data_IF_678025541119
#
_entry.id   IF_678025541119
#
_cell.length_a   1.000
_cell.length_b   1.000
_cell.length_c   1.000
_cell.angle_alpha   90.00
_cell.angle_beta   90.00
_cell.angle_gamma   90.00
#
_symmetry.space_group_name_H-M   'P 1'
#
loop_
_entity.id
_entity.type
_entity.pdbx_description
1 polymer ?
#
# COMPACT_ATOMS: atom_id res chain seq x y z
N UNK A 1 -7.43 9.16 15.03
CA UNK A 1 -6.05 9.94 14.70
C UNK A 1 -6.87 10.72 13.77
N UNK A 2 -6.70 11.98 13.77
CA UNK A 2 -6.76 13.17 12.62
C UNK A 2 -6.06 13.35 11.21
N UNK A 3 -6.29 13.00 10.13
CA UNK A 3 -5.95 13.10 9.32
C UNK A 3 -6.09 14.37 8.42
N UNK A 4 -5.06 15.10 7.79
CA UNK A 4 -5.45 16.07 6.75
C UNK A 4 -5.70 15.94 5.30
N UNK A 5 -5.80 17.44 4.48
CA UNK A 5 -5.51 17.23 3.37
C UNK A 5 -5.33 18.32 2.78
N UNK A 6 -4.21 18.31 1.87
CA UNK A 6 -3.60 19.08 0.78
C UNK A 6 -4.49 19.14 -0.41
N UNK A 7 -4.77 20.66 -0.36
CA UNK A 7 -5.70 20.25 -1.86
C UNK A 7 -5.36 21.75 -2.59
N UNK A 8 -5.56 21.89 -3.94
CA UNK A 8 -5.50 23.08 -4.29
C UNK A 8 -6.57 23.88 -4.53
N UNK A 9 -6.18 24.84 -4.47
CA UNK A 9 -7.78 25.98 -4.18
C UNK A 9 -8.16 26.49 -5.55
N UNK A 10 -9.29 27.17 -5.33
CA UNK A 10 -9.78 28.36 -6.58
C UNK A 10 -8.55 29.03 -7.13
N UNK A 11 -8.04 29.27 -8.37
CA UNK A 11 -7.81 30.01 -8.85
C UNK A 11 -7.89 31.93 -8.25
N UNK A 12 -8.79 31.86 -7.67
CA UNK A 12 -9.30 33.14 -7.65
C UNK A 12 -9.36 33.64 -5.86
N UNK A 13 -9.04 32.56 -4.93
CA UNK A 13 -8.84 32.54 -3.68
C UNK A 13 -7.48 33.06 -3.32
N UNK A 14 -6.96 34.24 -2.81
CA UNK A 14 -5.79 34.99 -2.45
C UNK A 14 -5.11 34.47 -0.77
N UNK A 15 -6.56 33.41 -0.27
CA UNK A 15 -5.80 32.62 1.16
C UNK A 15 -6.18 31.81 1.29
N UNK A 16 -5.12 31.10 2.30
CA UNK A 16 -5.70 29.45 2.42
C UNK A 16 -7.05 29.04 3.19
N UNK A 17 -7.58 28.39 2.79
CA UNK A 17 -8.90 28.43 3.38
C UNK A 17 -8.70 26.76 4.10
N UNK A 18 -9.26 27.24 5.63
CA UNK A 18 -9.82 25.50 6.34
C UNK A 18 -11.14 24.99 5.82
N UNK A 19 -11.06 23.76 5.85
CA UNK A 19 -13.04 23.52 6.18
C UNK A 19 -12.89 21.62 6.70
N UNK A 20 -13.76 21.41 7.39
CA UNK A 20 -13.80 19.81 7.46
C UNK A 20 -14.55 19.55 6.32
N UNK A 21 -13.82 18.46 5.85
CA UNK A 21 -14.57 17.47 4.69
C UNK A 21 -14.61 16.04 5.13
N UNK A 22 -16.07 15.51 4.58
CA UNK A 22 -15.70 13.87 4.89
C UNK A 22 -15.43 13.22 3.35
N UNK A 23 -14.73 12.10 3.54
CA UNK A 23 -14.26 11.84 1.89
C UNK A 23 -14.54 9.78 2.69
N UNK A 24 -15.45 9.49 1.96
CA UNK A 24 -15.78 8.51 2.39
C UNK A 24 -16.25 7.76 3.72
N UNK A 25 -16.97 8.95 4.11
CA UNK A 25 -17.11 8.76 5.57
C UNK A 25 -16.05 9.01 6.56
N UNK A 26 -14.92 9.07 6.30
CA UNK A 26 -13.55 9.85 7.15
C UNK A 26 -13.65 10.87 7.36
N UNK A 27 -13.51 11.44 8.36
CA UNK A 27 -13.40 12.90 8.61
C UNK A 27 -12.49 13.24 8.20
N UNK A 28 -12.33 14.52 7.20
CA UNK A 28 -10.80 14.90 7.25
C UNK A 28 -10.81 16.77 7.64
N UNK A 29 -9.26 17.24 7.92
CA UNK A 29 -9.48 18.55 7.89
C UNK A 29 -8.40 18.92 6.30
N UNK A 30 -9.69 19.69 5.78
CA UNK A 30 -8.70 19.98 4.58
C UNK A 30 -8.42 21.43 4.37
N UNK A 31 -7.48 21.95 3.47
CA UNK A 31 -6.87 23.06 3.83
C UNK A 31 -6.42 23.25 2.47
N UNK A 32 -7.26 24.34 1.85
CA UNK A 32 -6.76 24.53 0.40
C UNK A 32 -6.05 25.58 0.03
N UNK A 33 -4.70 25.54 -0.50
CA UNK A 33 -4.00 26.22 -1.12
C UNK A 33 -4.41 26.49 -2.52
N UNK A 34 -3.82 28.09 -2.50
CA UNK A 34 -4.20 28.66 -3.76
C UNK A 34 -2.77 28.82 -4.83
N UNK A 35 -2.41 28.20 -6.06
CA UNK A 35 -1.51 28.14 -6.84
C UNK A 35 -0.79 29.37 -7.34
N UNK A 36 0.14 29.62 -7.41
CA UNK A 36 1.31 28.60 -7.15
C UNK A 36 1.41 28.12 -5.64
N UNK A 37 1.52 26.87 -5.10
CA UNK A 37 2.15 26.43 -4.15
C UNK A 37 3.33 26.95 -3.70
N UNK A 38 3.47 28.02 -2.99
CA UNK A 38 4.69 28.88 -2.26
C UNK A 38 5.02 28.26 -1.15
N UNK A 39 6.12 27.86 -0.78
CA UNK A 39 6.76 27.34 0.86
C UNK A 39 6.59 28.02 1.97
N UNK A 40 6.43 29.36 1.63
CA UNK A 40 5.65 29.98 2.65
C UNK A 40 3.91 29.36 2.93
N UNK A 41 3.84 29.83 1.86
CA UNK A 41 1.88 29.27 2.30
C UNK A 41 1.73 28.00 2.79
N UNK A 42 2.53 27.00 2.01
CA UNK A 42 2.45 25.75 2.28
C UNK A 42 2.69 25.56 4.02
N UNK A 43 3.86 26.16 4.26
CA UNK A 43 4.03 25.76 5.33
C UNK A 43 3.45 26.54 6.42
N UNK A 44 2.66 27.49 6.14
CA UNK A 44 1.28 28.09 6.97
C UNK A 44 0.63 27.54 6.84
N UNK A 45 -0.23 26.77 5.96
CA UNK A 45 -0.81 25.69 5.98
C UNK A 45 -0.86 24.28 6.92
N UNK A 46 0.48 24.12 6.50
CA UNK A 46 0.71 22.64 7.87
C UNK A 46 0.70 22.96 8.89
N UNK A 47 1.53 24.15 9.08
CA UNK A 47 1.40 24.44 11.03
C UNK A 47 -0.39 24.91 11.33
N UNK A 48 -0.98 25.31 10.43
CA UNK A 48 -2.33 25.86 10.79
C UNK A 48 -2.90 24.04 11.13
N UNK A 49 -2.40 22.92 10.32
CA UNK A 49 -2.99 21.52 10.66
C UNK A 49 -2.11 21.15 11.41
N UNK A 50 -1.02 21.27 12.08
CA UNK A 50 -0.69 20.85 13.30
C UNK A 50 -1.00 21.22 14.22
N UNK A 51 -1.28 22.38 14.12
CA UNK A 51 -1.87 23.00 15.60
C UNK A 51 -3.39 22.23 16.04
N UNK A 52 -4.28 21.81 15.14
CA UNK A 52 -5.49 21.22 15.30
C UNK A 52 -5.06 19.76 15.43
N UNK A 53 -3.89 19.53 15.33
CA UNK A 53 -3.42 18.15 15.86
C UNK A 53 -3.39 16.83 15.12
N UNK A 54 -3.48 17.42 13.66
CA UNK A 54 -2.85 16.96 12.08
C UNK A 54 -1.80 16.19 12.44
N UNK A 55 -1.57 14.82 12.60
CA UNK A 55 0.01 14.66 11.91
C UNK A 55 0.45 13.93 10.57
N UNK A 56 -0.65 13.30 9.95
CA UNK A 56 -0.44 13.07 8.77
C UNK A 56 -1.50 13.45 7.58
N UNK A 57 -1.37 14.20 5.97
CA UNK A 57 -1.82 14.45 5.23
C UNK A 57 -1.96 13.38 3.95
N UNK A 58 -2.97 13.82 3.13
CA UNK A 58 -3.02 13.26 1.47
C UNK A 58 -3.13 14.43 1.40
N UNK A 59 -2.34 14.68 0.10
CA UNK A 59 -2.09 15.33 -1.35
C UNK A 59 -2.04 14.92 -2.40
N UNK A 60 -2.63 15.93 -3.41
CA UNK A 60 -2.57 15.60 -4.86
C UNK A 60 -1.82 14.78 -5.06
N UNK A 61 -2.07 13.66 -6.68
CA UNK A 61 -0.30 12.74 -6.95
C UNK A 61 0.46 14.30 -7.81
N UNK A 62 1.59 13.56 -7.62
CA UNK A 62 2.84 14.09 -7.78
C UNK A 62 3.40 15.28 -6.81
N UNK A 63 2.90 15.09 -5.40
CA UNK A 63 3.33 16.19 -5.09
C UNK A 63 4.42 16.46 -4.39
N UNK A 64 5.31 17.02 -4.65
CA UNK A 64 7.26 17.32 -4.58
C UNK A 64 7.17 18.00 -3.23
N UNK A 65 6.46 18.83 -2.18
CA UNK A 65 7.21 19.98 -1.14
C UNK A 65 7.15 19.07 0.06
N UNK A 66 7.25 18.08 0.14
CA UNK A 66 7.07 17.02 0.97
C UNK A 66 8.40 17.84 2.25
N UNK A 67 9.31 17.87 1.93
CA UNK A 67 10.33 18.74 3.12
C UNK A 67 9.37 19.32 3.61
N UNK A 68 8.61 20.46 2.98
CA UNK A 68 8.14 21.53 3.84
C UNK A 68 6.74 21.05 4.95
N UNK A 69 6.15 20.12 4.45
CA UNK A 69 5.57 19.47 5.29
C UNK A 69 6.30 18.99 6.69
N UNK A 70 7.23 18.30 6.47
CA UNK A 70 7.69 17.85 7.34
C UNK A 70 8.45 18.07 8.50
N UNK A 71 8.74 19.68 7.46
CA UNK A 71 9.68 20.65 8.51
C UNK A 71 8.61 21.05 9.40
N UNK A 72 7.65 21.29 8.87
CA UNK A 72 6.21 22.02 10.08
C UNK A 72 5.17 20.56 11.07
N UNK A 73 6.08 19.21 10.73
CA UNK A 73 5.85 18.14 11.38
C UNK A 73 4.45 17.93 10.97
N UNK A 74 4.51 17.28 9.77
CA UNK A 74 3.41 16.68 8.79
C UNK A 74 4.00 15.93 8.14
N UNK A 75 3.80 14.56 8.08
CA UNK A 75 3.92 13.25 7.04
C UNK A 75 2.90 13.27 5.99
N UNK A 76 3.35 11.83 5.32
CA UNK A 76 2.80 11.40 4.71
C UNK A 76 1.63 10.52 5.16
N UNK A 77 0.94 9.74 4.83
CA UNK A 77 -0.11 8.87 5.31
C UNK A 77 0.67 7.56 4.84
N UNK A 78 1.46 6.52 5.73
CA UNK A 78 1.71 5.65 5.47
C UNK A 78 0.88 4.49 4.75
N UNK A 79 1.55 3.84 3.55
CA UNK A 79 1.23 2.41 2.88
C UNK A 79 1.38 1.25 3.02
N UNK A 80 2.40 1.10 3.73
CA UNK A 80 3.54 -0.27 4.03
C UNK A 80 2.21 -1.53 4.45
N UNK A 81 1.54 -0.85 5.57
CA UNK A 81 0.65 -2.33 6.09
C UNK A 81 -0.20 -2.51 5.12
N UNK A 82 -1.36 -1.17 5.06
CA UNK A 82 -2.14 -2.12 3.80
C UNK A 82 -1.80 -2.13 2.56
N UNK A 83 -0.57 -2.02 2.03
CA UNK A 83 0.38 -3.08 1.57
C UNK A 83 0.44 -4.70 1.35
N UNK A 84 0.96 -4.59 2.78
CA UNK A 84 1.27 -6.36 3.21
C UNK A 84 -0.20 -6.80 3.17
N UNK A 85 -1.48 -6.21 4.08
CA UNK A 85 -2.44 -6.80 4.22
C UNK A 85 -3.13 -7.20 2.86
N UNK A 86 -2.59 -6.83 1.60
CA UNK A 86 -3.03 -7.04 0.45
C UNK A 86 -2.13 -7.06 -0.30
N UNK A 87 -1.34 -8.22 0.47
CA UNK A 87 -0.07 -8.81 -0.61
C UNK A 87 -1.07 -9.60 -1.27
N UNK A 88 -1.67 -10.66 -1.02
CA UNK A 88 -2.24 -12.03 -1.78
C UNK A 88 -3.40 -11.39 -3.31
N UNK A 89 -3.54 -10.26 -3.09
CA UNK A 89 -4.73 -9.53 -4.42
C UNK A 89 -3.56 -8.59 -5.16
N UNK A 90 -2.47 -8.44 -4.70
CA UNK A 90 -1.27 -7.52 -5.43
C UNK A 90 -0.62 -9.08 -5.88
N UNK A 91 -0.72 -10.41 -5.33
CA UNK A 91 0.25 -10.91 -5.87
C UNK A 91 -0.41 -11.88 -7.12
N UNK A 92 -1.82 -12.04 -6.97
CA UNK A 92 -2.42 -12.35 -8.12
C UNK A 92 -2.76 -11.76 -9.55
N UNK A 93 -2.84 -9.99 -8.91
CA UNK A 93 -2.85 -9.16 -9.85
C UNK A 93 -1.44 -9.01 -10.30
N UNK A 94 -0.53 -9.44 -9.98
CA UNK A 94 0.84 -9.55 -10.90
C UNK A 94 1.18 -10.64 -11.45
N UNK A 95 0.47 -11.85 -11.26
CA UNK A 95 0.78 -12.63 -11.56
C UNK A 95 -0.42 -12.71 -13.23
N UNK A 96 -1.72 -12.20 -13.25
CA UNK A 96 -2.51 -11.74 -14.12
C UNK A 96 -1.83 -11.20 -15.18
N UNK A 97 -1.60 -10.02 -14.86
CA UNK A 97 -0.29 -8.85 -15.93
C UNK A 97 0.10 -9.28 -16.31
N UNK A 98 1.00 -10.63 -16.18
CA UNK A 98 2.31 -11.50 -15.97
C UNK A 98 1.77 -12.57 -17.11
N UNK A 99 0.10 -12.69 -17.54
CA UNK A 99 -0.59 -14.05 -18.05
C UNK A 99 0.05 -15.52 -17.80
N UNK A 100 0.51 -15.01 -16.41
CA UNK A 100 0.45 -16.14 -15.44
C UNK A 100 -0.33 -16.78 -14.77
N UNK A 101 -1.16 -18.05 -15.16
CA UNK A 101 -2.44 -18.53 -14.56
C UNK A 101 -1.84 -18.93 -13.29
N UNK A 102 -2.38 -18.50 -12.18
CA UNK A 102 -1.81 -18.64 -10.90
C UNK A 102 -1.82 -20.39 -10.12
N UNK A 103 -2.56 -21.10 -10.80
CA UNK A 103 -2.71 -22.62 -10.96
C UNK A 103 -1.66 -23.17 -11.00
N UNK A 104 -0.94 -22.40 -12.01
CA UNK A 104 0.78 -23.03 -12.80
C UNK A 104 2.01 -22.34 -12.14
N UNK A 105 1.47 -20.99 -11.31
CA UNK A 105 2.83 -20.52 -10.89
C UNK A 105 3.02 -21.22 -9.47
N UNK A 106 4.37 -20.13 -9.62
CA UNK A 106 5.38 -20.45 -8.30
C UNK A 106 5.60 -19.36 -7.52
N UNK A 107 4.86 -18.91 -6.48
CA UNK A 107 5.40 -17.57 -5.77
C UNK A 107 6.12 -17.79 -4.57
N UNK A 108 7.05 -17.27 -3.88
CA UNK A 108 7.78 -17.34 -3.06
C UNK A 108 7.52 -15.93 -2.24
N UNK A 109 7.10 -15.85 -0.60
CA UNK A 109 7.51 -15.05 0.50
C UNK A 109 8.45 -15.09 1.17
N UNK A 110 9.05 -13.61 0.88
CA UNK A 110 10.49 -13.35 1.58
C UNK A 110 10.20 -12.14 2.57
N UNK A 111 11.14 -12.68 3.98
CA UNK A 111 11.62 -11.59 4.92
C UNK A 111 12.11 -12.19 5.69
N UNK A 112 12.80 -11.61 6.81
CA UNK A 112 13.26 -12.06 8.04
C UNK A 112 12.95 -12.62 8.92
N UNK A 113 11.15 -12.65 9.21
CA UNK A 113 10.68 -13.23 9.70
C UNK A 113 9.17 -13.54 9.30
N UNK A 114 8.65 -14.61 10.39
CA UNK A 114 7.11 -14.89 9.88
C UNK A 114 6.51 -13.68 10.55
N UNK A 115 6.55 -12.66 9.41
CA UNK A 115 4.84 -11.14 10.15
C UNK A 115 3.41 -11.97 10.14
N UNK A 116 2.74 -11.50 10.56
CA UNK A 116 1.11 -11.78 10.76
C UNK A 116 0.47 -11.31 9.56
N UNK A 117 1.24 -10.35 8.83
CA UNK A 117 0.66 -9.83 7.19
C UNK A 117 1.16 -11.27 6.36
N UNK A 118 2.27 -11.84 6.15
CA UNK A 118 3.56 -12.66 5.66
C UNK A 118 1.92 -13.74 5.49
N UNK A 119 1.74 -14.31 7.15
CA UNK A 119 1.42 -15.45 7.57
C UNK A 119 -0.30 -15.49 6.31
N UNK A 120 -1.16 -14.51 6.86
CA UNK A 120 -2.30 -14.17 6.43
C UNK A 120 -2.02 -14.23 4.73
N UNK A 121 -1.34 -13.49 4.33
CA UNK A 121 -0.99 -13.88 2.72
C UNK A 121 -0.76 -15.27 2.33
N UNK A 122 0.03 -15.96 3.02
CA UNK A 122 0.69 -17.32 2.37
C UNK A 122 -0.59 -18.17 2.68
N UNK A 123 -1.60 -17.78 3.55
CA UNK A 123 -3.07 -18.69 4.47
C UNK A 123 -4.03 -18.54 2.72
N UNK A 124 -3.85 -17.42 2.45
CA UNK A 124 -4.45 -17.22 0.91
C UNK A 124 -4.38 -17.20 -0.02
N UNK A 125 -2.74 -17.21 -0.31
CA UNK A 125 -2.37 -17.87 -1.62
C UNK A 125 -2.21 -19.54 -1.83
N UNK A 126 -2.00 -19.93 -0.86
CA UNK A 126 -1.45 -21.28 -0.66
C UNK A 126 -2.54 -22.11 -1.58
N UNK A 127 -4.07 -22.05 -1.20
CA UNK A 127 -4.74 -22.88 -2.41
C UNK A 127 -5.27 -21.90 -4.17
N UNK A 128 -4.85 -20.86 -4.30
CA UNK A 128 -4.81 -20.46 -5.43
C UNK A 128 -3.83 -20.29 -6.20
N UNK A 129 -2.28 -21.15 -6.00
CA UNK A 129 -1.11 -21.19 -6.32
C UNK A 129 -0.40 -22.60 -6.60
N UNK A 130 0.01 -22.93 -7.43
CA UNK A 130 0.76 -24.65 -7.59
C UNK A 130 1.57 -24.63 -6.45
N UNK A 131 2.71 -23.75 -6.33
CA UNK A 131 3.64 -23.80 -5.44
C UNK A 131 3.73 -22.50 -4.69
N UNK A 132 3.67 -22.76 -3.21
CA UNK A 132 4.32 -21.50 -2.34
C UNK A 132 5.41 -21.76 -1.92
N UNK A 133 6.79 -20.42 -1.72
CA UNK A 133 7.41 -21.31 -1.27
C UNK A 133 7.97 -19.88 -0.09
N UNK A 134 8.13 -20.10 1.39
CA UNK A 134 8.59 -19.42 2.39
C UNK A 134 10.01 -19.35 2.47
N UNK A 135 10.40 -18.10 2.42
CA UNK A 135 11.83 -17.69 2.74
C UNK A 135 12.00 -16.91 4.15
N UNK A 136 11.60 -17.37 5.06
CA UNK A 136 11.76 -16.60 6.07
C UNK A 136 12.63 -17.06 7.59
N UNK A 137 14.05 -17.28 7.70
CA UNK A 137 14.65 -17.58 8.56
C UNK A 137 14.24 -17.95 10.32
N UNK A 138 12.86 -16.77 10.58
CA UNK A 138 12.55 -16.78 12.20
C UNK A 138 11.05 -17.25 11.37
N UNK A 139 10.79 -18.39 11.83
CA UNK A 139 9.05 -19.08 11.64
C UNK A 139 8.51 -19.59 10.88
N UNK A 140 9.47 -19.41 9.02
CA UNK A 140 9.26 -19.95 8.56
C UNK A 140 8.63 -21.74 8.23
N UNK A 141 9.73 -22.37 9.06
CA UNK A 141 8.83 -23.99 9.42
C UNK A 141 8.45 -24.25 9.97
N UNK A 142 7.32 -23.07 10.60
CA UNK A 142 6.21 -23.54 11.49
C UNK A 142 5.28 -22.88 10.93
N UNK A 143 5.23 -21.80 9.81
CA UNK A 143 4.60 -21.41 8.81
C UNK A 143 4.23 -22.65 7.60
N UNK A 144 4.97 -23.72 7.75
CA UNK A 144 5.39 -24.76 5.92
C UNK A 144 4.40 -25.70 7.11
N UNK A 145 4.90 -26.20 8.19
CA UNK A 145 4.48 -26.91 9.02
C UNK A 145 2.85 -26.55 8.87
N UNK A 146 2.76 -25.46 9.68
CA UNK A 146 0.63 -25.08 9.32
C UNK A 146 0.13 -25.55 8.05
N UNK A 147 1.01 -24.86 7.22
CA UNK A 147 0.18 -24.83 5.15
C UNK A 147 0.23 -26.59 5.17
N UNK A 148 1.10 -27.06 5.44
CA UNK A 148 0.93 -28.55 5.09
C UNK A 148 -0.41 -29.27 5.96
N UNK A 149 -0.24 -28.72 6.81
CA UNK A 149 -1.68 -29.29 8.10
C UNK A 149 -3.36 -29.26 7.40
N UNK A 150 -3.02 -27.63 6.82
CA UNK A 150 -4.20 -27.12 6.84
C UNK A 150 -4.96 -27.53 4.91
N UNK A 151 -3.66 -27.45 3.90
CA UNK A 151 -3.96 -27.71 3.02
C UNK A 151 -3.27 -29.14 2.46
N UNK A 152 -2.66 -29.52 2.69
CA UNK A 152 -2.17 -31.15 2.55
C UNK A 152 -1.49 -30.80 1.25
N UNK A 153 -0.43 -29.40 1.36
CA UNK A 153 0.66 -28.84 0.01
C UNK A 153 2.01 -29.12 0.98
N UNK A 154 3.14 -29.58 0.35
CA UNK A 154 4.43 -28.81 0.99
C UNK A 154 4.24 -27.96 0.66
N UNK A 155 4.57 -26.93 1.33
CA UNK A 155 5.07 -25.59 1.05
C UNK A 155 6.60 -25.86 0.90
N UNK A 156 7.07 -25.41 0.25
CA UNK A 156 8.42 -26.19 -0.40
C UNK A 156 9.55 -24.80 0.18
N UNK A 157 10.81 -24.92 0.58
CA UNK A 157 11.89 -24.14 0.88
C UNK A 157 12.06 -23.51 -0.29
N UNK A 158 12.17 -22.04 -0.57
CA UNK A 158 13.25 -21.56 -1.56
C UNK A 158 15.05 -22.28 -2.15
N UNK A 159 14.60 -23.08 -2.56
CA UNK A 159 15.63 -23.89 -3.00
C UNK A 159 16.44 -23.76 -4.45
N UNK A 160 17.76 -23.46 -4.43
CA UNK A 160 18.37 -22.75 -5.56
C UNK A 160 18.67 -23.45 -6.95
N UNK A 161 18.08 -22.88 -7.66
CA UNK A 161 18.07 -23.95 -8.99
C UNK A 161 16.38 -23.60 -9.47
N UNK A 162 15.50 -23.04 -8.68
CA UNK A 162 14.25 -22.92 -9.90
C UNK A 162 13.84 -21.45 -9.10
N UNK A 163 13.51 -20.32 -10.28
CA UNK A 163 13.86 -19.27 -10.02
C UNK A 163 11.70 -18.83 -9.91
N UNK A 164 11.51 -18.42 -8.89
CA UNK A 164 9.94 -18.40 -9.08
C UNK A 164 9.25 -17.48 -10.01
N UNK A 165 8.38 -17.39 -10.34
CA UNK A 165 7.58 -16.95 -10.87
C UNK A 165 7.31 -15.13 -10.77
N UNK A 166 7.33 -15.14 -9.42
CA UNK A 166 6.99 -14.18 -8.30
C UNK A 166 7.59 -14.09 -7.07
N UNK A 167 8.27 -12.83 -6.70
CA UNK A 167 8.71 -12.92 -5.39
C UNK A 167 8.12 -12.00 -4.75
N UNK A 168 7.66 -11.72 -3.44
CA UNK A 168 6.92 -10.94 -2.53
C UNK A 168 7.80 -10.73 -1.45
N UNK A 169 8.53 -9.81 -1.41
CA UNK A 169 9.25 -9.07 -0.14
C UNK A 169 8.89 -8.83 0.84
N UNK A 170 8.41 -9.05 2.25
CA UNK A 170 7.87 -8.34 3.09
C UNK A 170 8.99 -7.30 3.98
N UNK A 171 10.54 -7.99 4.10
CA UNK A 171 11.41 -7.35 4.37
C UNK A 171 12.59 -6.86 3.02
N UNK A 172 13.21 -6.19 3.32
CA UNK A 172 14.21 -5.83 2.47
C UNK A 172 15.10 -7.30 2.18
N UNK A 173 15.51 -7.62 1.04
CA UNK A 173 15.44 -9.07 0.55
C UNK A 173 16.52 -8.85 -0.89
N UNK A 174 17.65 -9.68 -0.89
CA UNK A 174 18.62 -9.71 -2.21
C UNK A 174 18.46 -11.08 -2.78
N UNK A 175 17.01 -11.68 -2.68
CA UNK A 175 16.61 -13.42 -3.48
C UNK A 175 15.99 -12.38 -4.90
N UNK A 176 16.23 -13.12 -6.07
CA UNK A 176 15.67 -13.00 -7.42
C UNK A 176 14.27 -13.16 -6.94
N UNK A 177 13.45 -13.25 -8.66
CA UNK A 177 12.79 -13.77 -9.42
C UNK A 177 12.23 -13.63 -10.38
N UNK A 178 11.98 -13.76 -11.17
CA UNK A 178 11.50 -13.46 -12.48
C UNK A 178 11.17 -12.17 -12.46
N UNK A 179 10.04 -11.50 -11.51
CA UNK A 179 9.01 -10.69 -10.79
C UNK A 179 9.48 -10.36 -9.29
N UNK A 180 9.64 -9.54 -9.14
CA UNK A 180 9.69 -8.60 -7.55
C UNK A 180 8.74 -7.92 -7.02
N UNK A 181 7.52 -7.96 -6.06
CA UNK A 181 7.10 -7.16 -5.44
C UNK A 181 7.87 -6.46 -4.34
N UNK A 182 7.95 -5.61 -3.76
CA UNK A 182 8.72 -5.31 -2.45
C UNK A 182 7.55 -4.30 -1.88
N UNK A 183 7.47 -4.73 -0.48
CA UNK A 183 6.45 -4.42 0.44
C UNK A 183 6.92 -3.99 1.71
N UNK A 184 8.38 -3.93 1.22
CA UNK A 184 8.96 -3.46 2.70
C UNK A 184 9.20 -1.75 2.64
N UNK A 185 9.49 -1.65 3.57
CA UNK A 185 9.45 -0.28 4.34
C UNK A 185 7.58 0.10 5.16
N UNK A 186 7.90 1.34 5.09
CA UNK A 186 6.34 2.19 4.99
C UNK A 186 5.61 2.91 3.97
N UNK A 187 6.29 3.04 2.91
CA UNK A 187 5.72 3.35 1.79
C UNK A 187 6.33 2.81 0.73
N UNK A 188 6.08 1.54 0.41
CA UNK A 188 6.11 0.84 -0.85
C UNK A 188 5.71 1.10 -1.95
N UNK A 189 6.96 1.60 -2.91
CA UNK A 189 6.51 1.59 -4.13
C UNK A 189 5.63 0.54 -4.75
N UNK A 190 4.32 0.98 -5.31
CA UNK A 190 3.39 0.27 -5.87
C UNK A 190 3.09 0.55 -7.94
N UNK A 191 3.86 1.63 -8.31
CA UNK A 191 3.51 2.40 -9.71
C UNK A 191 3.22 1.49 -10.56
N UNK A 192 3.01 0.44 -10.65
CA UNK A 192 2.61 -0.67 -11.59
C UNK A 192 1.23 -1.60 -11.02
N UNK A 193 0.59 -0.74 -9.96
CA UNK A 193 -0.81 -1.62 -9.49
C UNK A 193 -1.28 -0.09 -9.34
N UNK A 194 -2.61 -0.39 -9.58
CA UNK A 194 -3.71 0.20 -9.58
C UNK A 194 -5.02 -0.24 -8.54
N UNK A 195 -5.67 0.49 -7.80
CA UNK A 195 -5.99 0.19 -6.30
C UNK A 195 -7.44 0.53 -6.56
N UNK A 196 -8.84 0.00 -6.57
CA UNK A 196 -9.89 0.68 -6.98
C UNK A 196 -10.94 -0.33 -6.38
N UNK A 197 -12.14 0.62 -5.80
CA UNK A 197 -13.14 0.42 -5.02
C UNK A 197 -14.15 -0.08 -6.15
N UNK A 198 -14.75 -0.84 -5.80
CA UNK A 198 -15.79 -1.90 -6.68
C UNK A 198 -16.72 -0.76 -6.69
N UNK A 199 -17.75 -0.65 -5.94
CA UNK A 199 -18.31 0.62 -6.09
C UNK A 199 -18.68 1.81 -6.26
N UNK A 200 -17.12 3.01 -5.80
CA UNK A 200 -17.00 4.16 -5.68
C UNK A 200 -15.79 4.77 -6.22
N UNK A 201 -16.55 5.63 -6.96
CA UNK A 201 -14.96 6.33 -7.34
C UNK A 201 -14.20 7.31 -6.41
N UNK A 202 -12.90 7.03 -6.26
CA UNK A 202 -11.64 7.92 -5.49
C UNK A 202 -11.66 9.49 -6.01
N UNK A 203 -11.66 10.33 -5.10
CA UNK A 203 -11.87 11.50 -5.53
C UNK A 203 -10.34 11.67 -5.91
N UNK A 204 -10.71 12.48 -6.93
CA UNK A 204 -8.97 12.91 -7.74
C UNK A 204 -8.23 13.81 -7.58
N UNK A 205 -8.71 14.81 -6.19
CA UNK A 205 -7.79 16.04 -5.40
C UNK A 205 -7.24 15.59 -4.42
N UNK A 206 -6.73 13.87 -4.37
CA UNK A 206 -5.75 12.86 -3.35
C UNK A 206 -5.27 12.14 -3.92
N UNK A 207 -4.01 11.16 -3.61
CA UNK A 207 -3.58 10.19 -4.05
C UNK A 207 -4.29 9.16 -3.61
N UNK A 208 -4.61 8.15 -4.70
CA UNK A 208 -5.80 6.95 -4.05
C UNK A 208 -5.12 6.13 -3.69
N UNK A 209 -3.73 5.51 -3.28
CA UNK A 209 -3.35 4.42 -2.34
C UNK A 209 -3.42 5.13 -0.84
N UNK A 210 -2.59 6.34 -0.51
CA UNK A 210 -2.39 6.86 0.61
C UNK A 210 -4.02 7.11 0.98
N UNK A 211 -4.83 7.16 0.54
CA UNK A 211 -6.69 7.74 0.77
C UNK A 211 -7.09 5.90 1.36
N UNK A 212 -6.81 4.96 0.27
CA UNK A 212 -7.21 3.59 0.88
C UNK A 212 -6.65 3.23 1.92
N UNK A 213 -5.42 3.77 2.24
CA UNK A 213 -4.58 2.87 3.50
C UNK A 213 -4.97 3.85 4.67
N UNK A 214 -5.68 5.06 4.59
CA UNK A 214 -6.09 5.75 5.40
C UNK A 214 -7.71 5.26 5.96
N UNK A 215 -8.75 4.62 5.16
CA UNK A 215 -9.74 4.62 5.32
C UNK A 215 -9.83 3.32 5.83
N UNK A 216 -8.96 2.47 5.33
CA UNK A 216 -8.15 0.93 6.16
C UNK A 216 -8.26 0.60 7.09
N UNK A 217 -6.73 1.74 7.67
CA UNK A 217 -6.38 2.40 9.35
C UNK A 217 -7.92 2.68 9.70
N UNK A 218 -8.54 3.37 9.52
CA UNK A 218 -9.69 4.09 10.26
C UNK A 218 -10.87 3.06 10.47
N UNK A 219 -10.23 1.62 10.34
CA UNK A 219 -12.04 0.78 9.83
C UNK A 219 -12.75 1.38 8.81
N UNK A 220 -12.99 2.00 8.05
CA UNK A 220 -13.98 2.26 7.23
C UNK A 220 -14.47 1.87 5.76
N UNK A 221 -13.25 1.03 5.42
CA UNK A 221 -12.74 0.34 4.77
C UNK A 221 -12.78 -1.29 4.47
N UNK A 222 -13.26 -2.01 4.37
CA UNK A 222 -13.33 -3.70 3.63
C UNK A 222 -12.36 -3.76 2.96
N UNK A 223 -10.95 -4.47 3.20
CA UNK A 223 -10.34 -5.28 2.32
C UNK A 223 -10.97 -6.09 1.18
N UNK A 224 -12.13 -6.30 0.63
CA UNK A 224 -13.09 -7.36 0.02
C UNK A 224 -13.54 -6.41 -0.77
N UNK A 225 -13.50 -5.20 -0.24
CA UNK A 225 -13.90 -3.72 -1.75
C UNK A 225 -13.29 -3.58 -2.67
N UNK A 226 -11.84 -3.49 -2.35
CA UNK A 226 -10.74 -3.69 -2.95
C UNK A 226 -10.45 -4.45 -4.13
N UNK A 227 -10.66 -3.82 -5.46
CA UNK A 227 -9.72 -4.62 -6.74
C UNK A 227 -8.59 -3.99 -6.47
N UNK A 228 -7.61 -4.79 -7.20
CA UNK A 228 -6.04 -4.39 -7.40
C UNK A 228 -6.30 -4.99 -8.88
N UNK A 229 -5.45 -4.15 -9.65
CA UNK A 229 -5.47 -4.28 -11.33
C UNK A 229 -3.48 -3.59 -11.52
N UNK A 230 -3.09 -4.79 -12.54
CA UNK A 230 -1.24 -4.17 -12.62
C UNK A 230 -1.24 -3.78 -13.98
N UNK A 231 -0.71 -2.62 -14.68
CA UNK A 231 -0.14 -1.65 -16.03
C UNK A 231 0.66 -2.46 -16.09
N UNK A 232 1.25 -3.76 -16.47
CA UNK A 232 2.40 -4.60 -16.84
C UNK A 232 1.92 -4.19 -18.47
N UNK A 233 2.62 -2.91 -19.14
CA UNK A 233 2.81 -2.83 -20.48
C UNK A 233 3.50 -3.56 -20.84
N UNK A 234 4.14 -4.73 -21.42
CA UNK A 234 4.96 -5.39 -22.04
C UNK A 234 6.09 -4.78 -22.76
#
# INVERSE_FOLDING_TARGET
>A
MRIGQIAVGRKRSLRIQFSPKRVLDMPILRAEIPEPWRPRRLRRAARALRKQGVKRVLVPAGFAQWDTLESAGLGPVETGEFCRARAPAVALAALTGAHIRPEGATVVLRGERVTRAMRMSALKLCPEVKNLLIAAPVGGAGLQAELRREYGVPALEDAPGRAPDLAIHFAPSAGGGARIVDLSGNNPRMDHFSFALREQTLPEDCEGLPLLAALWETGRLDPAEITVFTDFHS
#
